data_IF_027825168415
#
_entry.id   IF_027825168415
#
_cell.length_a   1.000
_cell.length_b   1.000
_cell.length_c   1.000
_cell.angle_alpha   90.00
_cell.angle_beta   90.00
_cell.angle_gamma   90.00
#
_symmetry.space_group_name_H-M   'P 1'
#
loop_
_entity.id
_entity.type
_entity.pdbx_description
1 polymer ?
#
# COMPACT_ATOMS: atom_id res chain seq x y z
N UNK A 1 -12.77 5.92 20.04
CA UNK A 1 -13.90 6.03 18.93
C UNK A 1 -14.95 4.58 19.54
N UNK A 2 -14.77 3.48 19.94
CA UNK A 2 -15.76 2.29 20.53
C UNK A 2 -16.20 3.10 22.00
N UNK A 3 -15.01 3.46 22.61
CA UNK A 3 -15.69 4.67 23.85
C UNK A 3 -16.66 5.46 24.07
N UNK A 4 -16.60 6.52 23.09
CA UNK A 4 -17.10 7.35 22.63
C UNK A 4 -18.86 6.83 22.04
N UNK A 5 -18.94 5.92 20.97
CA UNK A 5 -19.70 5.45 20.27
C UNK A 5 -20.62 4.82 21.56
N UNK A 6 -20.14 3.44 22.17
CA UNK A 6 -20.86 3.50 23.41
C UNK A 6 -21.28 4.06 24.63
N UNK A 7 -20.93 5.46 24.85
CA UNK A 7 -21.33 6.54 25.63
C UNK A 7 -22.32 6.87 25.10
N UNK A 8 -22.34 7.45 23.56
CA UNK A 8 -23.32 7.85 23.23
C UNK A 8 -24.64 7.65 23.18
N UNK A 9 -24.26 6.47 22.69
CA UNK A 9 -26.01 5.25 23.21
C UNK A 9 -26.50 5.21 24.22
N UNK A 10 -25.42 5.42 25.37
CA UNK A 10 -26.43 5.31 26.43
C UNK A 10 -26.84 6.35 26.55
N UNK A 11 -26.09 7.67 26.49
CA UNK A 11 -26.77 9.14 26.70
C UNK A 11 -27.49 9.51 26.13
N UNK A 12 -27.64 8.85 24.62
CA UNK A 12 -29.29 9.36 23.86
C UNK A 12 -29.64 8.15 24.06
N UNK A 13 -29.92 7.18 25.04
CA UNK A 13 -30.81 6.24 25.66
C UNK A 13 -31.38 5.70 24.44
N UNK A 14 -30.53 5.07 23.72
CA UNK A 14 -31.02 4.62 22.17
C UNK A 14 -31.43 3.15 22.42
N UNK A 15 -32.21 2.38 21.78
CA UNK A 15 -32.57 1.13 21.83
C UNK A 15 -31.67 0.06 20.97
N UNK A 16 -31.42 -0.45 21.20
CA UNK A 16 -29.95 -1.57 20.37
C UNK A 16 -28.81 -0.88 20.08
N UNK A 17 -28.53 0.38 20.86
CA UNK A 17 -27.33 1.03 20.80
C UNK A 17 -25.88 0.40 20.77
N UNK A 18 -25.88 -0.70 21.28
CA UNK A 18 -24.63 -2.03 21.63
C UNK A 18 -24.03 -1.79 19.89
N UNK A 19 -25.12 -1.87 18.65
CA UNK A 19 -24.74 -2.19 17.65
C UNK A 19 -24.32 -0.67 16.94
N UNK A 20 -24.30 0.56 17.34
CA UNK A 20 -23.28 1.59 17.23
C UNK A 20 -21.82 1.24 17.63
N UNK A 21 -21.47 0.96 18.70
CA UNK A 21 -20.07 0.35 19.28
C UNK A 21 -19.53 -0.61 18.39
N UNK A 22 -20.40 -1.83 18.10
CA UNK A 22 -20.22 -3.05 17.01
C UNK A 22 -19.62 -2.59 16.05
N UNK A 23 -20.05 -1.67 15.16
CA UNK A 23 -19.86 -1.54 14.09
C UNK A 23 -18.83 -0.53 13.82
N UNK A 24 -18.58 0.97 14.69
CA UNK A 24 -17.13 1.17 14.90
C UNK A 24 -15.92 0.71 15.21
N UNK A 25 -16.13 -0.54 15.91
CA UNK A 25 -15.11 -1.86 16.19
C UNK A 25 -14.82 -2.36 14.89
N UNK A 26 -15.88 -2.88 14.18
CA UNK A 26 -15.93 -4.06 13.14
C UNK A 26 -15.21 -3.11 11.66
N UNK A 27 -15.36 -1.75 11.50
CA UNK A 27 -14.63 -0.94 10.85
C UNK A 27 -13.69 -0.65 11.06
N UNK A 28 -13.03 0.34 12.37
CA UNK A 28 -11.42 0.54 12.86
C UNK A 28 -10.89 -0.73 13.04
N UNK A 29 -11.36 -1.90 13.60
CA UNK A 29 -10.80 -2.45 14.29
C UNK A 29 -9.69 -3.40 13.36
N UNK A 30 -9.79 -3.95 11.85
CA UNK A 30 -9.49 -4.84 11.59
C UNK A 30 -8.66 -4.10 10.04
N UNK A 31 -9.03 -2.35 10.43
CA UNK A 31 -8.17 -1.62 9.24
C UNK A 31 -7.29 -0.38 9.80
N UNK A 32 -6.16 -0.57 9.22
CA UNK A 32 -5.07 0.83 9.88
C UNK A 32 -5.54 2.06 9.05
N UNK A 33 -5.96 1.83 7.69
CA UNK A 33 -5.55 2.71 7.02
C UNK A 33 -7.12 3.75 6.32
N UNK A 34 -6.93 5.13 6.33
CA UNK A 34 -8.41 5.95 6.35
C UNK A 34 -8.96 5.60 4.85
N UNK A 35 -8.81 5.03 3.73
CA UNK A 35 -8.85 4.73 2.93
C UNK A 35 -9.91 3.21 2.71
N UNK A 36 -9.02 2.13 3.30
CA UNK A 36 -9.52 0.98 3.87
C UNK A 36 -10.75 1.44 4.42
N UNK A 37 -10.52 2.53 5.26
CA UNK A 37 -11.87 2.35 6.80
C UNK A 37 -12.73 2.73 5.55
N UNK A 38 -13.06 4.17 4.33
CA UNK A 38 -13.81 4.52 4.36
C UNK A 38 -14.97 3.25 3.48
N UNK A 39 -13.67 2.57 2.64
CA UNK A 39 -14.33 2.06 1.53
C UNK A 39 -15.50 0.88 2.54
N UNK A 40 -14.94 0.25 3.39
CA UNK A 40 -15.37 -0.58 4.74
C UNK A 40 -16.47 -0.21 4.73
N UNK A 41 -16.83 1.23 5.55
CA UNK A 41 -17.64 1.64 6.10
C UNK A 41 -18.83 2.11 5.60
N UNK A 42 -18.56 2.41 3.85
CA UNK A 42 -19.49 2.46 2.93
C UNK A 42 -20.14 1.45 2.41
N UNK A 43 -19.55 0.08 2.48
CA UNK A 43 -19.62 -1.40 2.37
C UNK A 43 -20.76 -2.19 3.39
N UNK A 44 -20.20 -1.54 4.90
CA UNK A 44 -21.57 -1.68 5.72
C UNK A 44 -22.49 -1.39 5.67
N UNK A 45 -22.31 0.12 5.20
CA UNK A 45 -23.88 0.84 4.64
C UNK A 45 -24.94 -0.21 4.12
N UNK A 46 -24.17 -0.36 2.88
CA UNK A 46 -24.56 -0.61 1.31
C UNK A 46 -25.44 -2.54 2.09
N UNK A 47 -24.52 -3.03 2.69
CA UNK A 47 -25.31 -4.08 2.91
C UNK A 47 -25.94 -4.36 4.09
N UNK A 48 -26.03 -3.22 4.88
CA UNK A 48 -27.30 -2.98 6.03
C UNK A 48 -28.99 -2.52 5.28
N UNK A 49 -28.28 -1.66 4.48
CA UNK A 49 -30.07 -1.43 3.83
C UNK A 49 -30.23 -2.52 3.19
N UNK A 50 -29.39 -2.96 1.70
CA UNK A 50 -29.70 -4.02 1.44
C UNK A 50 -30.50 -5.52 1.95
N UNK A 51 -29.55 -5.84 3.56
CA UNK A 51 -30.12 -7.29 4.14
C UNK A 51 -31.88 -6.70 4.64
N UNK A 52 -32.09 -5.16 5.20
CA UNK A 52 -32.92 -4.86 5.99
C UNK A 52 -33.80 -4.86 4.62
N UNK A 53 -33.87 -4.08 3.53
CA UNK A 53 -34.66 -4.19 2.63
C UNK A 53 -35.18 -5.87 2.22
N UNK A 54 -34.35 -6.85 1.97
CA UNK A 54 -34.52 -8.02 1.97
C UNK A 54 -35.46 -9.15 3.03
N UNK A 55 -34.97 -8.44 4.02
CA UNK A 55 -35.69 -8.72 5.52
C UNK A 55 -37.32 -8.66 5.45
N UNK A 56 -37.13 -7.00 4.99
CA UNK A 56 -38.80 -6.70 5.54
C UNK A 56 -39.95 -6.78 4.04
N UNK A 57 -38.80 -7.20 2.76
CA UNK A 57 -39.78 -7.84 2.01
C UNK A 57 -40.27 -9.60 2.26
N UNK A 58 -39.24 -10.25 3.02
CA UNK A 58 -39.46 -11.42 3.28
C UNK A 58 -40.63 -11.26 4.64
N UNK A 59 -40.37 -10.48 5.60
CA UNK A 59 -41.61 -10.00 6.64
C UNK A 59 -42.86 -10.31 5.85
N UNK A 60 -42.85 -8.75 5.07
CA UNK A 60 -44.12 -8.91 4.55
C UNK A 60 -45.04 -9.82 4.03
N UNK A 61 -44.00 -10.83 2.73
CA UNK A 61 -44.60 -11.58 2.22
C UNK A 61 -45.17 -13.06 3.35
N UNK A 62 -44.29 -13.17 4.20
CA UNK A 62 -44.76 -14.30 5.36
C UNK A 62 -46.35 -13.58 5.87
N UNK A 63 -46.53 -12.02 6.04
CA UNK A 63 -47.63 -11.74 6.61
C UNK A 63 -48.67 -12.05 5.62
N UNK A 64 -48.68 -11.64 4.22
CA UNK A 64 -49.70 -11.73 3.51
C UNK A 64 -49.77 -12.85 2.43
N UNK A 65 -48.98 -13.73 2.82
CA UNK A 65 -48.75 -14.93 1.58
C UNK A 65 -48.45 -16.15 2.34
N UNK A 66 -47.54 -16.49 3.46
CA UNK A 66 -47.13 -17.46 3.80
C UNK A 66 -47.35 -17.83 4.80
N UNK A 67 -47.92 -17.26 6.11
CA UNK A 67 -48.56 -17.04 7.15
C UNK A 67 -47.72 -18.01 8.20
N UNK A 68 -46.39 -18.36 7.90
CA UNK A 68 -45.60 -18.81 9.23
C UNK A 68 -45.42 -20.42 8.59
N UNK A 69 -45.94 -20.62 7.45
CA UNK A 69 -45.58 -22.32 6.84
C UNK A 69 -44.12 -22.54 6.22
N UNK A 70 -43.88 -23.48 5.72
CA UNK A 70 -42.83 -24.28 5.80
C UNK A 70 -42.19 -23.51 4.19
N UNK A 71 -43.02 -23.05 3.64
CA UNK A 71 -42.93 -22.18 2.53
C UNK A 71 -41.64 -21.09 2.66
N UNK A 72 -41.95 -20.16 3.65
CA UNK A 72 -41.56 -19.26 4.24
C UNK A 72 -40.03 -19.32 4.79
N UNK A 73 -40.06 -20.86 5.53
CA UNK A 73 -38.44 -20.90 5.87
C UNK A 73 -37.78 -21.58 4.45
N UNK A 74 -38.34 -22.06 3.53
CA UNK A 74 -37.77 -22.50 2.10
C UNK A 74 -37.49 -21.03 1.42
N UNK A 75 -37.93 -20.21 1.35
CA UNK A 75 -38.03 -19.02 0.57
C UNK A 75 -36.51 -17.89 1.88
N UNK A 76 -36.52 -18.15 2.98
CA UNK A 76 -35.50 -17.50 3.59
C UNK A 76 -34.28 -18.13 3.66
N UNK A 77 -34.31 -19.67 3.26
CA UNK A 77 -33.45 -20.50 2.97
C UNK A 77 -32.86 -20.43 1.95
N UNK A 78 -33.38 -20.44 0.77
CA UNK A 78 -32.78 -19.74 -0.45
C UNK A 78 -32.34 -18.20 -0.34
N UNK A 79 -32.86 -17.28 -0.22
CA UNK A 79 -32.47 -16.07 -0.27
C UNK A 79 -30.77 -16.02 1.02
N UNK A 80 -30.67 -16.90 2.12
CA UNK A 80 -29.62 -17.05 2.72
C UNK A 80 -28.52 -17.32 1.75
N UNK A 81 -28.73 -18.82 1.02
CA UNK A 81 -27.92 -19.96 0.25
C UNK A 81 -27.71 -18.36 -0.89
N UNK A 82 -28.12 -17.87 -1.33
CA UNK A 82 -28.00 -16.99 -2.48
C UNK A 82 -27.22 -15.73 -2.21
N UNK A 83 -27.37 -15.25 -0.81
CA UNK A 83 -26.30 -13.99 0.03
C UNK A 83 -25.35 -14.60 -0.02
N UNK A 84 -25.15 -16.62 0.57
CA UNK A 84 -24.15 -16.66 0.89
C UNK A 84 -22.88 -17.27 -0.09
N UNK A 85 -23.65 -17.36 -1.34
CA UNK A 85 -22.79 -17.54 -2.80
C UNK A 85 -22.59 -16.37 -3.32
N UNK A 86 -23.12 -15.18 -3.40
CA UNK A 86 -22.46 -13.68 -3.45
C UNK A 86 -21.55 -13.53 -2.77
N UNK A 87 -21.40 -14.08 -1.30
CA UNK A 87 -20.37 -13.91 -0.41
C UNK A 87 -18.84 -14.21 -0.60
N UNK A 88 -19.00 -15.16 -1.60
CA UNK A 88 -17.74 -15.51 -2.05
C UNK A 88 -17.00 -15.08 -3.21
N UNK A 89 -17.93 -13.83 -3.88
CA UNK A 89 -17.14 -13.06 -4.83
C UNK A 89 -16.40 -11.93 -4.66
N UNK A 90 -15.73 -11.30 -5.31
CA UNK A 90 -14.74 -10.11 -5.27
C UNK A 90 -15.05 -9.12 -3.73
N UNK A 91 -16.52 -8.69 -4.33
CA UNK A 91 -17.14 -7.57 -3.34
C UNK A 91 -18.32 -8.40 -2.22
N UNK A 92 -17.56 -9.57 -1.51
CA UNK A 92 -18.40 -10.36 -0.80
C UNK A 92 -19.12 -9.89 0.37
N UNK A 93 -18.14 -8.72 1.17
CA UNK A 93 -18.69 -8.19 1.94
C UNK A 93 -19.88 -7.45 2.18
N UNK A 94 -20.21 -7.44 0.88
CA UNK A 94 -21.62 -6.28 1.10
C UNK A 94 -22.74 -7.66 1.35
N UNK A 95 -22.81 -8.49 0.00
CA UNK A 95 -23.70 -9.56 0.32
C UNK A 95 -23.78 -10.66 1.76
N UNK A 96 -22.60 -11.00 2.64
CA UNK A 96 -22.67 -11.25 3.65
C UNK A 96 -22.89 -10.34 4.60
N UNK A 97 -22.87 -9.03 4.66
CA UNK A 97 -23.91 -8.08 5.46
C UNK A 97 -25.72 -8.43 5.86
N UNK A 98 -25.58 -7.82 4.09
CA UNK A 98 -27.10 -8.14 3.54
C UNK A 98 -27.48 -9.63 4.19
N UNK A 99 -27.14 -10.63 3.72
CA UNK A 99 -27.83 -11.85 4.82
C UNK A 99 -27.82 -12.02 6.03
N UNK A 100 -26.56 -11.38 7.32
CA UNK A 100 -26.44 -11.79 8.44
C UNK A 100 -27.75 -10.68 8.76
N UNK A 101 -27.44 -9.13 8.14
CA UNK A 101 -29.15 -8.35 8.55
C UNK A 101 -30.50 -8.79 8.26
N UNK A 102 -30.60 -9.32 6.85
CA UNK A 102 -31.72 -10.00 6.80
C UNK A 102 -32.21 -11.26 7.70
N UNK A 103 -31.55 -12.07 8.11
CA UNK A 103 -31.88 -13.04 8.54
C UNK A 103 -31.86 -12.69 10.46
N UNK A 104 -31.03 -11.61 10.71
CA UNK A 104 -31.57 -11.17 12.20
C UNK A 104 -32.69 -10.35 12.70
N UNK A 105 -33.24 -9.73 11.21
CA UNK A 105 -34.62 -9.18 10.84
C UNK A 105 -35.77 -10.65 11.10
N UNK A 106 -35.23 -11.47 10.48
CA UNK A 106 -36.32 -12.50 10.74
C UNK A 106 -36.58 -13.11 12.14
N UNK A 107 -35.18 -13.53 12.69
CA UNK A 107 -35.25 -13.67 13.96
C UNK A 107 -35.63 -13.16 15.40
N UNK A 108 -36.08 -12.11 14.58
CA UNK A 108 -36.38 -11.39 15.83
C UNK A 108 -38.13 -11.44 16.69
N UNK A 109 -38.27 -11.60 17.23
CA UNK A 109 -39.54 -12.37 17.75
C UNK A 109 -40.38 -10.98 18.73
N UNK A 110 -39.82 -10.32 18.60
CA UNK A 110 -40.65 -8.77 18.87
C UNK A 110 -41.56 -8.52 18.16
N UNK A 111 -43.12 -8.14 18.75
CA UNK A 111 -44.25 -7.76 17.88
C UNK A 111 -43.86 -6.22 17.25
N UNK A 112 -42.80 -5.82 17.72
CA UNK A 112 -42.44 -4.30 16.87
C UNK A 112 -41.17 -4.92 15.68
N UNK A 113 -41.01 -5.87 15.18
CA UNK A 113 -40.19 -6.18 14.55
C UNK A 113 -39.20 -5.14 13.25
N UNK A 114 -40.43 -4.55 12.79
CA UNK A 114 -40.55 -2.94 12.04
C UNK A 114 -39.21 -1.86 12.77
N UNK A 115 -39.77 -1.42 14.03
CA UNK A 115 -39.02 -0.43 14.09
C UNK A 115 -37.49 -0.91 15.31
N UNK A 116 -37.94 -2.20 15.36
CA UNK A 116 -36.42 -2.59 15.87
C UNK A 116 -35.30 -2.99 14.67
N UNK A 117 -35.72 -3.33 13.57
CA UNK A 117 -34.56 -3.43 12.53
C UNK A 117 -34.48 -2.47 11.78
N UNK A 118 -35.29 -1.38 12.12
CA UNK A 118 -35.33 0.30 11.61
C UNK A 118 -34.19 1.04 12.19
N UNK A 119 -34.52 0.54 14.07
CA UNK A 119 -33.14 1.11 14.86
C UNK A 119 -31.93 0.72 14.71
N UNK A 120 -31.95 -0.75 14.42
CA UNK A 120 -30.73 -1.54 13.89
C UNK A 120 -29.77 -0.74 12.93
N UNK A 121 -30.47 -0.20 12.17
CA UNK A 121 -30.04 0.08 10.65
C UNK A 121 -29.61 1.40 10.90
N UNK A 122 -30.04 2.33 11.72
CA UNK A 122 -30.32 3.45 12.05
C UNK A 122 -28.55 3.79 12.87
N UNK A 123 -28.71 2.84 13.90
CA UNK A 123 -27.25 2.85 14.41
C UNK A 123 -26.15 1.77 14.32
N UNK A 124 -26.61 1.41 12.77
CA UNK A 124 -25.38 0.91 11.83
C UNK A 124 -24.70 1.97 11.43
N UNK A 125 -25.68 2.74 11.23
CA UNK A 125 -25.98 3.93 10.10
C UNK A 125 -24.83 5.24 11.22
N UNK A 126 -24.86 5.10 12.12
CA UNK A 126 -24.41 6.13 12.87
C UNK A 126 -23.20 5.53 13.71
N UNK A 127 -22.82 4.04 13.63
CA UNK A 127 -21.74 3.86 14.05
C UNK A 127 -20.09 4.00 12.71
N UNK A 128 -21.25 3.84 11.40
CA UNK A 128 -20.60 3.96 10.55
C UNK A 128 -19.96 5.37 10.54
N UNK A 129 -20.71 6.37 10.65
CA UNK A 129 -20.71 7.91 9.97
C UNK A 129 -19.29 8.35 11.57
N UNK A 130 -19.27 7.55 12.79
CA UNK A 130 -18.45 7.78 13.52
C UNK A 130 -16.90 7.21 13.72
N UNK A 131 -17.33 5.89 12.62
CA UNK A 131 -16.37 5.61 12.44
C UNK A 131 -15.53 6.56 11.22
N UNK A 132 -15.84 6.86 10.06
CA UNK A 132 -15.26 7.79 9.27
C UNK A 132 -14.82 9.28 9.65
N UNK A 133 -15.17 9.31 10.87
CA UNK A 133 -15.26 10.76 11.54
C UNK A 133 -13.92 10.72 12.35
N UNK A 134 -13.79 9.43 12.73
CA UNK A 134 -12.61 9.30 14.11
C UNK A 134 -11.71 9.14 13.02
N UNK A 135 -11.98 8.35 12.11
CA UNK A 135 -10.50 8.13 10.83
C UNK A 135 -10.13 9.27 10.33
N UNK A 136 -10.87 10.66 10.25
CA UNK A 136 -10.73 11.52 9.36
C UNK A 136 -9.75 12.64 10.39
N UNK A 137 -10.01 12.42 12.23
CA UNK A 137 -9.42 13.13 13.15
C UNK A 137 -7.92 12.53 13.56
N UNK A 138 -7.88 10.78 13.29
CA UNK A 138 -6.34 10.12 13.30
C UNK A 138 -5.54 9.65 11.75
N UNK A 139 -5.73 10.24 10.44
CA UNK A 139 -5.24 9.78 9.25
C UNK A 139 -3.58 8.97 9.96
N UNK A 140 -4.47 7.61 9.51
CA UNK A 140 -3.40 6.80 9.16
C UNK A 140 -3.28 7.00 7.79
N UNK A 141 -2.50 7.05 6.93
CA UNK A 141 -2.08 7.60 5.26
C UNK A 141 -1.85 6.50 5.12
N UNK A 142 -2.13 5.33 4.00
CA UNK A 142 -1.61 4.16 3.29
C UNK A 142 -0.39 4.39 2.63
N UNK A 143 -0.52 6.26 2.16
CA UNK A 143 0.32 6.81 1.17
C UNK A 143 1.54 7.13 1.84
N UNK A 144 1.59 7.85 3.11
CA UNK A 144 3.08 7.65 3.43
C UNK A 144 3.18 6.11 4.32
N UNK A 145 2.49 5.69 4.60
CA UNK A 145 3.00 3.86 4.84
C UNK A 145 4.09 3.88 3.23
N UNK A 146 3.00 3.91 2.47
CA UNK A 146 4.15 3.11 1.54
C UNK A 146 5.00 3.87 0.85
N UNK A 147 5.05 5.18 1.03
CA UNK A 147 6.50 5.74 0.66
C UNK A 147 7.62 5.39 1.58
N UNK A 148 6.95 5.21 3.00
CA UNK A 148 8.22 5.24 3.86
C UNK A 148 8.41 3.49 3.54
N UNK A 149 8.22 2.58 3.54
CA UNK A 149 8.05 1.09 3.35
C UNK A 149 9.22 1.02 2.24
N UNK A 150 9.00 2.14 0.71
CA UNK A 150 9.74 1.93 0.00
C UNK A 150 11.04 2.69 -0.35
N UNK A 151 11.09 3.90 0.44
CA UNK A 151 12.45 4.39 0.86
C UNK A 151 13.39 3.61 1.73
N UNK A 152 12.62 2.69 2.98
CA UNK A 152 13.60 2.03 3.32
C UNK A 152 13.95 0.97 2.94
N UNK A 153 13.39 0.20 2.35
CA UNK A 153 14.00 -0.83 1.42
C UNK A 153 14.86 -0.20 0.28
N UNK A 154 14.72 0.52 -0.20
CA UNK A 154 15.68 1.08 -1.45
C UNK A 154 16.68 1.77 -0.30
N UNK A 155 16.67 1.99 0.62
CA UNK A 155 17.62 2.79 1.65
C UNK A 155 18.21 1.49 2.11
N UNK A 156 18.22 0.56 2.56
CA UNK A 156 18.60 -0.80 2.56
C UNK A 156 19.05 -1.48 1.41
N UNK A 157 18.99 -1.57 0.12
CA UNK A 157 19.41 -1.92 -1.06
C UNK A 157 20.84 -0.83 -1.50
N UNK A 158 20.90 -0.17 -0.77
CA UNK A 158 21.90 1.20 -1.12
C UNK A 158 23.22 0.87 -0.11
N UNK A 159 22.68 0.27 0.85
CA UNK A 159 23.76 0.62 1.71
C UNK A 159 24.45 -1.30 1.28
N UNK A 160 23.62 -2.46 1.25
CA UNK A 160 24.20 -3.55 0.33
C UNK A 160 24.83 -3.59 -0.44
N UNK A 161 24.60 -2.24 -1.64
CA UNK A 161 25.64 -2.22 -2.60
C UNK A 161 26.69 -1.54 -2.34
N UNK A 162 26.71 -0.68 -1.37
CA UNK A 162 28.01 -0.24 -0.56
C UNK A 162 28.65 -0.92 -0.22
N UNK A 163 28.37 -1.72 0.73
CA UNK A 163 29.24 -3.11 0.99
C UNK A 163 29.96 -3.52 0.01
N UNK A 164 29.21 -4.00 -1.17
CA UNK A 164 30.00 -4.54 -2.31
C UNK A 164 31.21 -3.87 -2.88
N UNK A 165 30.83 -2.26 -3.08
CA UNK A 165 31.47 -1.52 -4.19
C UNK A 165 33.08 -1.26 -3.34
N UNK A 166 32.39 -1.53 -1.58
CA UNK A 166 33.97 -0.93 -1.29
C UNK A 166 35.08 -1.80 -1.30
N UNK A 167 35.08 -3.04 -2.10
CA UNK A 167 36.01 -3.87 -2.40
C UNK A 167 36.20 -4.42 -1.16
N UNK A 168 35.66 -4.59 -0.04
CA UNK A 168 35.86 -5.47 0.58
C UNK A 168 35.17 -6.98 0.41
N UNK A 169 36.09 -8.43 0.21
CA UNK A 169 35.10 -9.19 -0.16
C UNK A 169 34.26 -9.66 0.94
N UNK A 170 32.94 -10.25 0.32
CA UNK A 170 31.97 -10.34 0.93
C UNK A 170 32.01 -12.12 1.29
N UNK A 171 32.64 -12.06 2.73
CA UNK A 171 32.62 -12.45 3.94
C UNK A 171 31.14 -13.68 3.80
N UNK A 172 31.29 -15.03 4.36
CA UNK A 172 30.08 -15.70 4.48
C UNK A 172 29.32 -15.00 5.38
N UNK A 173 30.03 -14.92 6.44
CA UNK A 173 29.31 -14.09 7.64
C UNK A 173 28.48 -12.70 7.06
N UNK A 174 29.05 -12.29 6.49
CA UNK A 174 28.38 -10.76 5.92
C UNK A 174 27.22 -11.10 4.87
N UNK A 175 27.02 -12.07 3.98
CA UNK A 175 26.17 -12.63 3.07
C UNK A 175 25.16 -12.94 4.02
N UNK A 176 25.22 -13.89 5.19
CA UNK A 176 24.45 -14.16 5.84
C UNK A 176 23.81 -13.00 6.49
N UNK A 177 24.08 -12.06 7.12
CA UNK A 177 23.55 -10.70 7.93
C UNK A 177 22.71 -10.34 6.58
N UNK A 178 23.15 -9.70 5.63
CA UNK A 178 22.42 -9.26 4.59
C UNK A 178 21.03 -9.82 4.08
N UNK A 179 21.64 -11.11 4.24
CA UNK A 179 20.25 -12.16 4.03
C UNK A 179 19.55 -11.97 4.67
N UNK A 180 19.43 -12.24 5.99
CA UNK A 180 18.40 -11.62 7.03
C UNK A 180 17.62 -10.30 6.77
N UNK A 181 18.74 -9.13 6.59
CA UNK A 181 18.27 -7.61 5.92
C UNK A 181 17.14 -8.04 4.84
N UNK A 182 17.62 -8.90 3.97
CA UNK A 182 16.85 -9.10 3.01
C UNK A 182 15.63 -9.98 2.88
N UNK A 183 15.42 -10.66 3.90
CA UNK A 183 14.14 -11.28 4.27
C UNK A 183 13.42 -10.22 4.93
N UNK A 184 14.07 -8.97 5.48
CA UNK A 184 12.86 -8.19 6.44
C UNK A 184 12.41 -6.81 5.51
N UNK A 185 13.39 -6.81 4.15
CA UNK A 185 12.59 -6.44 3.17
C UNK A 185 11.71 -7.09 2.26
N UNK A 186 11.81 -8.19 2.28
CA UNK A 186 10.53 -9.18 1.51
C UNK A 186 9.51 -8.82 2.31
N UNK A 187 9.76 -8.95 3.28
CA UNK A 187 8.25 -8.92 4.39
C UNK A 187 7.61 -7.82 4.25
N UNK A 188 8.45 -6.87 4.11
CA UNK A 188 7.79 -5.33 4.24
C UNK A 188 7.26 -5.19 2.17
N UNK A 189 7.97 -5.75 1.61
CA UNK A 189 7.53 -5.84 0.29
C UNK A 189 5.96 -6.33 0.22
N UNK A 190 5.86 -7.21 0.38
CA UNK A 190 4.46 -8.05 1.01
C UNK A 190 3.21 -7.40 1.76
N UNK A 191 3.81 -6.87 2.79
CA UNK A 191 3.05 -5.66 3.51
C UNK A 191 2.40 -4.25 2.27
N UNK A 192 3.27 -3.98 2.12
CA UNK A 192 3.17 -2.91 1.08
C UNK A 192 2.49 -3.24 -0.17
N UNK A 193 2.35 -4.31 -0.39
CA UNK A 193 1.37 -5.37 -1.64
C UNK A 193 -0.01 -4.84 -1.29
N UNK A 194 -0.27 -5.60 0.56
CA UNK A 194 -1.88 -5.55 0.72
C UNK A 194 -2.06 -3.82 0.58
N UNK A 195 -1.40 -3.11 0.91
CA UNK A 195 -1.94 -2.00 1.04
C UNK A 195 -2.35 -0.63 -0.48
N UNK A 196 -1.45 -1.78 -1.42
CA UNK A 196 -1.86 -1.16 -2.98
C UNK A 196 -3.19 -0.32 -3.11
N UNK A 197 -4.25 -1.31 -2.76
CA UNK A 197 -5.63 -0.49 -3.30
C UNK A 197 -6.07 0.82 -2.38
N UNK A 198 -5.69 1.00 -1.05
CA UNK A 198 -5.90 1.78 -0.46
C UNK A 198 -4.87 2.69 -0.40
N UNK A 199 -3.89 2.87 -1.13
CA UNK A 199 -3.21 3.75 -1.08
C UNK A 199 -3.24 4.47 -2.51
N UNK A 200 -3.83 3.57 -3.95
CA UNK A 200 -4.31 3.85 -5.20
C UNK A 200 -5.81 4.57 -4.81
N UNK A 201 -6.77 4.32 -4.21
CA UNK A 201 -8.36 5.12 -3.57
C UNK A 201 -7.65 6.37 -3.16
N UNK A 202 -6.72 6.36 -1.82
CA UNK A 202 -6.21 7.73 -1.29
C UNK A 202 -5.56 8.48 -2.26
N UNK A 203 -4.59 8.60 -3.05
CA UNK A 203 -3.51 9.33 -4.14
C UNK A 203 -4.43 9.72 -5.05
N UNK A 204 -4.99 8.73 -5.18
CA UNK A 204 -5.90 8.67 -6.87
C UNK A 204 -4.98 8.17 -7.87
N UNK A 205 -3.69 7.59 -8.14
CA UNK A 205 -3.06 6.66 -8.38
C UNK A 205 -3.66 5.36 -9.12
N UNK A 206 -3.30 5.33 -10.17
CA UNK A 206 -3.94 4.35 -11.34
C UNK A 206 -3.66 3.41 -10.54
N UNK A 207 -3.91 2.14 -10.25
CA UNK A 207 -4.03 0.67 -9.62
C UNK A 207 -2.66 -0.04 -10.49
N UNK A 208 -3.16 0.60 -11.98
CA UNK A 208 -1.92 -0.17 -13.06
C UNK A 208 -0.48 0.78 -12.84
N UNK A 209 -1.00 1.66 -12.26
CA UNK A 209 0.62 2.64 -12.39
C UNK A 209 1.05 2.19 -11.23
N UNK A 210 0.52 1.88 -10.10
CA UNK A 210 0.95 1.56 -9.00
C UNK A 210 1.54 0.24 -8.98
N UNK A 211 0.83 -0.55 -9.51
CA UNK A 211 1.51 -2.03 -9.63
C UNK A 211 2.74 -2.12 -10.72
N UNK A 212 2.89 -0.77 -11.46
CA UNK A 212 4.06 -0.72 -12.25
C UNK A 212 5.26 -0.14 -11.15
N UNK A 213 5.14 0.58 -10.51
CA UNK A 213 5.90 0.92 -9.36
C UNK A 213 6.47 -0.52 -8.35
N UNK A 214 5.58 -0.79 -7.90
CA UNK A 214 5.59 -2.34 -7.19
C UNK A 214 6.44 -2.93 -8.05
N UNK A 215 6.17 -3.29 -9.32
CA UNK A 215 6.83 -4.27 -10.15
C UNK A 215 8.49 -3.62 -10.39
N UNK A 216 9.14 -2.49 -10.58
CA UNK A 216 10.18 -2.16 -10.48
C UNK A 216 10.71 -1.76 -9.14
N UNK A 217 10.08 -1.47 -8.34
CA UNK A 217 10.72 -1.53 -6.67
C UNK A 217 10.98 -3.30 -6.69
N UNK A 218 10.44 -4.50 -7.14
CA UNK A 218 10.56 -5.55 -6.72
C UNK A 218 11.93 -5.67 -7.46
N UNK A 219 12.02 -5.65 -8.87
CA UNK A 219 13.07 -5.92 -9.66
C UNK A 219 14.15 -5.48 -9.07
N UNK A 220 14.56 -4.03 -8.48
CA UNK A 220 15.68 -3.63 -7.51
C UNK A 220 15.53 -4.46 -6.78
N UNK A 221 14.76 -4.50 -5.69
CA UNK A 221 15.43 -5.97 -4.34
C UNK A 221 15.85 -7.07 -4.81
N UNK A 222 14.65 -7.90 -5.89
CA UNK A 222 15.79 -9.32 -6.25
C UNK A 222 17.12 -9.11 -7.15
N UNK A 223 17.10 -7.89 -7.72
CA UNK A 223 18.54 -7.49 -8.48
C UNK A 223 19.28 -7.22 -7.39
N UNK A 224 19.04 -6.86 -5.90
CA UNK A 224 20.34 -6.56 -5.22
C UNK A 224 20.95 -7.93 -4.39
N UNK A 225 19.26 -8.62 -3.95
CA UNK A 225 20.17 -10.39 -3.68
C UNK A 225 20.80 -11.05 -4.87
N UNK A 226 20.49 -10.90 -5.96
CA UNK A 226 21.47 -11.58 -6.76
C UNK A 226 22.58 -10.62 -7.17
N UNK A 227 23.07 -9.48 -6.76
CA UNK A 227 24.42 -8.79 -6.97
C UNK A 227 24.95 -9.81 -5.57
N UNK A 228 24.41 -9.52 -4.13
CA UNK A 228 24.77 -10.23 -3.25
C UNK A 228 25.31 -11.21 -2.78
N UNK A 229 24.23 -12.69 -3.66
CA UNK A 229 25.04 -14.05 -3.86
C UNK A 229 26.08 -14.09 -4.85
N UNK A 230 26.15 -13.36 -6.07
CA UNK A 230 26.79 -13.29 -7.18
C UNK A 230 28.35 -12.40 -6.45
N UNK A 231 27.81 -11.55 -5.68
CA UNK A 231 29.57 -10.96 -5.43
C UNK A 231 30.07 -11.70 -4.60
N UNK A 232 29.32 -12.65 -3.63
CA UNK A 232 30.25 -14.17 -3.01
C UNK A 232 31.30 -14.77 -3.43
N UNK A 233 30.45 -14.96 -4.38
CA UNK A 233 31.18 -16.21 -5.58
C UNK A 233 32.40 -15.86 -6.17
N UNK A 234 32.55 -14.49 -6.64
CA UNK A 234 33.27 -13.67 -7.11
C UNK A 234 34.90 -14.17 -7.04
N UNK A 235 35.66 -14.41 -7.87
CA UNK A 235 37.36 -14.22 -7.54
C UNK A 235 37.36 -12.76 -7.92
N UNK A 236 38.49 -12.24 -7.00
CA UNK A 236 39.06 -11.29 -7.25
C UNK A 236 39.67 -11.12 -8.83
N UNK A 237 39.52 -10.16 -9.39
CA UNK A 237 39.95 -9.94 -11.02
C UNK A 237 41.17 -9.32 -10.36
N UNK A 238 42.03 -9.78 -11.59
CA UNK A 238 43.73 -9.10 -11.66
C UNK A 238 42.74 -8.04 -12.68
N UNK A 239 42.63 -6.45 -11.76
CA UNK A 239 42.34 -4.97 -12.50
C UNK A 239 43.73 -4.11 -12.11
N UNK A 240 44.21 -3.44 -13.44
CA UNK A 240 44.80 -2.23 -13.23
C UNK A 240 44.17 -0.97 -12.37
N UNK A 241 45.00 0.07 -12.46
CA UNK A 241 44.19 1.00 -11.31
C UNK A 241 43.39 1.84 -12.05
N UNK A 242 43.54 1.97 -13.74
CA UNK A 242 42.11 2.93 -13.89
C UNK A 242 40.77 1.85 -14.03
N UNK A 243 41.13 0.60 -14.04
CA UNK A 243 39.66 -0.23 -14.42
C UNK A 243 39.13 -0.62 -12.93
N UNK A 244 40.20 0.00 -12.12
CA UNK A 244 39.14 -0.13 -10.54
C UNK A 244 38.41 0.95 -10.36
N UNK A 245 39.09 2.42 -10.59
CA UNK A 245 38.63 3.32 -10.63
C UNK A 245 37.50 3.58 -11.55
N UNK A 246 37.15 2.70 -12.72
CA UNK A 246 35.98 3.12 -13.50
C UNK A 246 34.97 2.07 -12.81
N UNK A 247 35.27 0.87 -11.87
CA UNK A 247 34.16 0.10 -11.37
C UNK A 247 33.59 0.90 -10.15
N UNK A 248 34.67 1.48 -9.66
CA UNK A 248 34.22 2.43 -8.21
C UNK A 248 33.56 3.77 -8.74
N UNK A 249 33.57 4.46 -9.68
CA UNK A 249 32.96 5.47 -10.38
C UNK A 249 31.83 4.45 -11.17
N UNK A 250 31.44 3.28 -11.20
CA UNK A 250 30.15 2.81 -11.72
C UNK A 250 29.21 2.02 -10.58
N UNK A 251 29.70 2.51 -9.27
CA UNK A 251 28.90 1.65 -8.23
C UNK A 251 28.43 2.88 -7.76
N UNK A 252 29.39 3.68 -7.23
CA UNK A 252 29.09 5.06 -6.61
C UNK A 252 28.40 6.19 -7.49
N UNK A 253 27.89 5.45 -8.53
CA UNK A 253 27.02 6.64 -9.31
C UNK A 253 25.38 5.80 -9.28
N UNK A 254 25.35 4.23 -8.87
CA UNK A 254 24.54 3.63 -8.63
C UNK A 254 24.12 3.67 -7.40
N UNK A 255 24.61 3.83 -6.41
CA UNK A 255 24.68 4.31 -5.19
C UNK A 255 23.86 5.61 -5.09
N UNK A 256 24.26 6.74 -5.68
CA UNK A 256 23.90 8.25 -5.71
C UNK A 256 22.72 7.98 -6.38
N UNK A 257 21.98 7.60 -7.51
CA UNK A 257 21.01 7.49 -8.44
C UNK A 257 19.77 6.75 -7.33
N UNK A 258 20.14 5.65 -6.34
CA UNK A 258 19.58 5.04 -5.22
C UNK A 258 19.16 6.13 -4.55
N UNK A 259 20.34 6.93 -3.83
CA UNK A 259 20.06 7.86 -2.66
C UNK A 259 19.08 8.70 -3.16
N UNK A 260 18.80 9.44 -4.50
CA UNK A 260 18.28 10.51 -5.34
C UNK A 260 17.00 10.07 -5.18
N UNK A 261 16.51 8.68 -6.02
CA UNK A 261 15.03 8.24 -5.62
C UNK A 261 14.82 8.27 -4.08
N UNK A 262 15.40 7.36 -3.33
CA UNK A 262 14.96 7.68 -1.97
C UNK A 262 14.62 9.15 -1.18
N UNK A 263 15.78 10.01 -1.37
CA UNK A 263 14.93 11.70 -1.55
C UNK A 263 14.15 12.23 -2.28
N UNK A 264 13.61 11.66 -3.34
CA UNK A 264 12.71 11.86 -4.12
C UNK A 264 11.28 11.43 -3.34
N UNK A 265 11.38 10.01 -3.26
CA UNK A 265 10.19 9.29 -2.13
C UNK A 265 9.79 10.13 -1.00
N UNK A 266 10.88 10.40 -0.14
CA UNK A 266 10.86 11.51 1.09
C UNK A 266 10.02 12.46 0.48
N UNK A 267 10.35 13.57 -0.74
CA UNK A 267 9.81 14.62 -0.51
C UNK A 267 11.06 15.96 -0.24
N UNK A 268 12.17 15.84 -0.25
CA UNK A 268 13.11 16.33 -0.29
C UNK A 268 14.12 16.74 -1.52
N UNK A 269 13.55 16.42 -1.98
CA UNK A 269 13.99 16.67 -3.70
C UNK A 269 12.97 17.36 -4.73
N UNK A 270 13.39 18.19 -5.18
CA UNK A 270 12.51 19.92 -5.93
C UNK A 270 12.82 19.88 -7.33
N UNK A 271 14.20 19.34 -7.76
CA UNK A 271 14.36 19.31 -9.51
C UNK A 271 13.74 17.80 -10.15
N UNK A 272 14.14 17.60 -11.07
CA UNK A 272 13.33 16.39 -12.01
C UNK A 272 14.58 15.91 -11.86
N UNK A 273 14.63 14.48 -11.64
CA UNK A 273 15.74 13.65 -11.65
C UNK A 273 15.71 13.50 -13.06
N UNK A 274 17.09 13.18 -13.92
CA UNK A 274 17.16 11.97 -14.95
C UNK A 274 18.27 11.07 -14.30
N UNK A 275 18.39 10.27 -14.48
CA UNK A 275 18.75 9.12 -14.10
C UNK A 275 19.35 8.95 -15.95
N UNK A 276 20.94 8.82 -15.94
CA UNK A 276 21.57 8.41 -17.48
C UNK A 276 21.55 6.94 -17.26
N UNK A 277 21.04 5.98 -18.40
CA UNK A 277 21.34 4.99 -18.12
C UNK A 277 22.25 4.53 -19.46
N UNK A 278 22.97 5.13 -19.98
CA UNK A 278 24.04 5.08 -20.80
C UNK A 278 24.88 3.93 -20.67
N UNK A 279 25.35 2.85 -21.28
CA UNK A 279 26.50 2.10 -21.09
C UNK A 279 27.64 2.89 -21.68
N UNK A 280 28.59 2.91 -20.17
CA UNK A 280 30.28 3.36 -20.60
C UNK A 280 30.87 2.19 -21.22
N UNK A 281 31.12 3.06 -22.84
CA UNK A 281 31.91 2.06 -23.67
C UNK A 281 32.97 1.16 -22.74
N UNK A 282 33.79 1.74 -21.95
CA UNK A 282 35.10 1.33 -21.22
C UNK A 282 34.67 0.14 -20.22
N UNK A 283 33.01 0.26 -19.72
CA UNK A 283 32.77 -0.59 -18.66
C UNK A 283 32.54 -1.78 -19.64
N UNK A 284 32.08 -1.45 -20.76
CA UNK A 284 31.56 -3.00 -21.71
C UNK A 284 32.84 -3.22 -22.73
N UNK A 285 34.07 -2.92 -22.55
CA UNK A 285 35.09 -3.22 -23.01
C UNK A 285 35.91 -4.23 -21.92
N UNK A 286 35.61 -3.65 -20.71
CA UNK A 286 35.97 -4.22 -19.33
C UNK A 286 35.59 -5.30 -19.09
N UNK A 287 34.01 -5.20 -19.03
CA UNK A 287 33.32 -6.54 -19.25
C UNK A 287 33.60 -7.60 -20.15
N UNK A 288 33.62 -7.11 -21.42
CA UNK A 288 34.29 -8.18 -22.13
C UNK A 288 35.68 -9.14 -22.07
N UNK A 289 36.61 -8.60 -21.00
CA UNK A 289 38.05 -9.08 -20.75
C UNK A 289 37.65 -10.31 -19.46
N UNK A 290 36.71 -9.69 -18.71
CA UNK A 290 36.50 -10.59 -17.27
C UNK A 290 36.10 -11.61 -17.92
N UNK A 291 36.04 -12.79 -16.84
CA UNK A 291 35.51 -14.18 -16.86
C UNK A 291 33.54 -13.83 -16.64
N UNK A 292 33.05 -15.11 -17.07
CA UNK A 292 31.82 -14.82 -17.13
C UNK A 292 30.49 -14.08 -16.00
N UNK A 293 31.11 -14.61 -15.21
CA UNK A 293 30.63 -14.20 -13.92
C UNK A 293 30.77 -12.75 -13.23
N UNK A 294 31.84 -12.44 -13.88
CA UNK A 294 31.93 -10.87 -13.40
C UNK A 294 30.93 -9.67 -14.98
N UNK A 295 31.12 -10.24 -15.97
CA UNK A 295 30.36 -9.94 -17.18
C UNK A 295 28.50 -10.28 -16.55
N UNK A 296 28.15 -11.08 -15.62
CA UNK A 296 26.88 -11.27 -15.74
C UNK A 296 26.64 -10.35 -14.45
N UNK A 297 27.78 -9.94 -13.48
CA UNK A 297 27.61 -9.15 -12.46
C UNK A 297 27.11 -7.77 -12.82
N UNK A 298 28.66 -7.33 -13.90
CA UNK A 298 27.91 -5.80 -14.22
C UNK A 298 26.77 -5.44 -15.21
N UNK A 299 26.81 -6.39 -15.67
CA UNK A 299 24.92 -6.78 -16.32
C UNK A 299 23.79 -6.44 -15.25
N UNK A 300 24.04 -7.13 -14.27
CA UNK A 300 22.87 -6.52 -13.48
C UNK A 300 23.02 -5.56 -12.32
N UNK A 301 24.81 -4.85 -12.18
CA UNK A 301 24.36 -3.56 -12.02
C UNK A 301 23.85 -2.52 -12.72
N UNK A 302 24.37 -2.62 -14.01
CA UNK A 302 24.00 -2.03 -15.12
C UNK A 302 22.12 -2.19 -15.37
N UNK A 303 21.77 -3.29 -15.45
CA UNK A 303 19.97 -3.26 -15.75
C UNK A 303 19.48 -2.56 -14.10
N UNK A 304 19.97 -2.61 -12.79
CA UNK A 304 19.48 -2.11 -12.20
C UNK A 304 19.41 -0.72 -11.79
N UNK A 305 20.16 0.03 -13.03
CA UNK A 305 20.07 1.53 -13.08
C UNK A 305 18.80 2.00 -14.02
N UNK A 306 18.86 0.64 -15.06
CA UNK A 306 17.35 0.62 -15.43
C UNK A 306 15.92 0.86 -15.14
N UNK A 307 16.18 -0.17 -13.81
CA UNK A 307 14.79 0.02 -13.26
C UNK A 307 14.24 0.93 -12.22
N UNK A 308 15.71 1.48 -11.85
CA UNK A 308 15.79 2.70 -10.68
C UNK A 308 15.20 3.43 -11.78
N UNK A 309 15.78 3.82 -12.76
CA UNK A 309 14.86 5.06 -13.84
C UNK A 309 13.59 4.73 -14.09
N UNK A 310 13.32 3.99 -14.57
CA UNK A 310 11.81 3.45 -15.02
C UNK A 310 11.34 4.01 -13.67
N UNK A 311 11.39 3.13 -11.96
CA UNK A 311 10.62 3.66 -11.38
C UNK A 311 10.55 5.62 -10.94
N UNK A 312 11.84 5.85 -11.20
CA UNK A 312 12.03 7.47 -10.64
C UNK A 312 11.02 8.09 -12.30
N UNK A 313 10.80 7.55 -13.08
CA UNK A 313 9.96 7.87 -13.77
C UNK A 313 8.13 7.74 -13.41
N UNK A 314 8.00 6.81 -12.80
CA UNK A 314 6.52 6.74 -13.07
C UNK A 314 6.52 7.61 -11.79
N UNK A 315 7.35 7.73 -10.51
CA UNK A 315 7.26 8.72 -9.27
C UNK A 315 6.89 9.96 -9.64
N UNK A 316 7.89 10.61 -10.60
CA UNK A 316 7.99 11.84 -10.85
C UNK A 316 6.25 12.11 -11.93
N UNK A 317 5.87 10.96 -12.10
CA UNK A 317 4.65 11.45 -13.38
C UNK A 317 3.19 11.13 -12.29
N UNK A 318 3.42 10.71 -11.22
CA UNK A 318 2.51 10.75 -9.82
C UNK A 318 2.87 11.58 -8.66
N UNK A 319 3.70 12.16 -8.95
CA UNK A 319 4.74 13.10 -7.82
C UNK A 319 3.30 14.07 -7.32
N UNK A 320 2.20 14.84 -7.89
CA UNK A 320 1.50 15.85 -7.30
C UNK A 320 0.17 14.80 -6.58
N UNK A 321 0.37 13.73 -6.62
CA UNK A 321 -1.08 12.83 -5.98
C UNK A 321 -0.39 11.94 -4.91
N UNK A 322 0.58 12.24 -4.68
CA UNK A 322 1.47 11.25 -3.57
C UNK A 322 1.94 12.38 -1.98
N UNK A 323 2.44 13.07 -2.41
CA UNK A 323 3.04 14.53 -1.77
C UNK A 323 1.78 15.31 -1.34
N UNK A 324 1.70 15.93 -0.31
CA UNK A 324 1.50 16.18 1.01
C UNK A 324 0.84 17.84 -0.21
N UNK A 325 -0.15 18.83 0.23
CA UNK A 325 -0.41 19.99 0.16
C UNK A 325 1.08 21.17 0.44
N UNK A 326 1.61 21.12 2.02
CA UNK A 326 2.45 21.40 2.48
C UNK A 326 3.93 20.84 2.33
N UNK A 327 4.08 19.57 1.48
CA UNK A 327 5.38 19.22 0.75
C UNK A 327 5.71 19.99 -0.05
N UNK A 328 4.83 19.94 -1.00
CA UNK A 328 4.59 20.72 -2.32
C UNK A 328 4.88 22.23 -2.54
N UNK A 329 4.28 22.91 -1.35
CA UNK A 329 4.24 23.89 -1.08
C UNK A 329 6.07 24.89 -0.94
N UNK A 330 6.32 23.33 0.39
CA UNK A 330 7.59 23.72 0.44
C UNK A 330 8.85 23.81 -0.34
N UNK A 331 8.76 22.25 -1.67
CA UNK A 331 8.94 22.40 -2.69
C UNK A 331 9.58 23.27 -3.39
N UNK A 332 8.37 24.07 -3.68
CA UNK A 332 8.01 25.08 -4.52
C UNK A 332 8.82 26.32 -4.10
N UNK A 333 8.56 26.67 -2.85
CA UNK A 333 9.68 27.63 -2.35
C UNK A 333 11.43 27.61 -2.11
N UNK A 334 11.60 26.53 -1.94
CA UNK A 334 12.75 25.99 -1.94
C UNK A 334 12.85 26.05 -3.67
N UNK A 335 12.55 25.95 -4.55
CA UNK A 335 12.71 25.82 -6.37
C UNK A 335 13.51 27.45 -6.64
N UNK A 336 11.84 28.55 -5.67
CA UNK A 336 12.28 29.87 -5.77
C UNK A 336 13.56 30.43 -5.50
N UNK A 337 14.12 29.98 -3.90
CA UNK A 337 14.82 30.29 -3.77
C UNK A 337 16.40 30.01 -4.08
N UNK A 338 16.09 29.01 -4.44
CA UNK A 338 17.44 28.28 -5.63
C UNK A 338 17.57 28.91 -6.68
N UNK A 339 16.53 29.54 -7.20
CA UNK A 339 16.56 30.06 -8.54
C UNK A 339 17.01 31.71 -8.72
N UNK A 340 16.79 32.29 -7.42
CA UNK A 340 16.87 33.37 -6.88
C UNK A 340 17.90 33.91 -6.57
N UNK A 341 18.80 32.54 -5.70
CA UNK A 341 20.33 32.64 -5.69
C UNK A 341 21.60 32.47 -6.95
N UNK A 342 20.49 31.70 -8.06
CA UNK A 342 21.73 31.40 -9.05
C UNK A 342 21.51 32.63 -9.95
N UNK A 343 20.58 33.72 -9.66
CA UNK A 343 20.25 34.71 -10.32
C UNK A 343 21.11 35.97 -10.03
N UNK A 344 21.53 35.99 -8.75
CA UNK A 344 22.53 36.88 -7.65
C UNK A 344 23.42 36.35 -8.33
N UNK A 345 23.99 35.43 -8.38
CA UNK A 345 25.42 34.64 -8.39
C UNK A 345 25.54 34.86 -9.79
N UNK A 346 24.65 35.30 -11.36
CA UNK A 346 25.46 35.47 -12.30
C UNK A 346 25.40 37.30 -12.61
N UNK A 347 24.91 38.05 -11.22
CA UNK A 347 24.83 39.38 -12.13
C UNK A 347 25.72 40.29 -11.11
N UNK A 348 26.88 39.41 -10.40
CA UNK A 348 28.30 40.02 -9.79
C UNK A 348 29.63 38.75 -10.40
#
# INVERSE_FOLDING_TARGET
AVLFATLLAKLLHLQHGEWIGMTVFVVLGMLQFQGAIYSKAVERMLGTVIGLGAGLTLLWLNQHYFHGGILFYLTVGTASAAAGWAAVGKNGYVPMLAGLTMCMLIGDNSNNWLDSGLMRAMNVLIGAAIAIVAAKLLPLRSTLMWRFMLADNLTECGKMIAEISNGKRMTRERLEQNMVKMRQINARMVKSRSHLAATSGESHISPAMMEAMQHAHRKIVNTTELLLTTAAKLQAPTLNEHEIRLLDRHFNRLQRDLRLTVRLIKGHYARRIRIDTSINPELGKLAARLHYEWQGFLWLSTNMRNEISALVILLQRSRRKWLDKHELQRLREHLRETREGDLEEEVV
#
